data_IF_927451202142
#
_entry.id   IF_927451202142
#
_cell.length_a   1.000
_cell.length_b   1.000
_cell.length_c   1.000
_cell.angle_alpha   90.00
_cell.angle_beta   90.00
_cell.angle_gamma   90.00
#
_symmetry.space_group_name_H-M   'P 1'
#
loop_
_entity.id
_entity.type
_entity.pdbx_description
1 polymer ?
#
# COMPACT_ATOMS: atom_id res chain seq x y z
N UNK A 1 7.51 11.74 11.89
CA UNK A 1 8.18 12.33 11.13
C UNK A 1 7.30 11.77 9.95
N UNK A 2 7.23 12.06 8.93
CA UNK A 2 6.82 11.75 7.32
C UNK A 2 7.71 10.98 6.13
N UNK A 3 7.42 9.70 6.30
CA UNK A 3 8.57 9.19 5.05
C UNK A 3 8.45 9.71 3.67
N UNK A 4 7.10 9.53 3.40
CA UNK A 4 6.62 10.38 2.36
C UNK A 4 5.80 11.85 2.41
N UNK A 5 5.87 12.23 1.54
CA UNK A 5 5.13 13.89 1.41
C UNK A 5 4.57 13.95 -0.25
N UNK A 6 3.28 14.18 -0.50
CA UNK A 6 3.08 14.68 -1.77
C UNK A 6 2.47 15.91 -1.99
N UNK A 7 2.82 16.68 -2.12
CA UNK A 7 1.60 18.01 -2.87
C UNK A 7 0.89 18.27 -3.80
N UNK A 8 -0.16 18.36 -4.09
CA UNK A 8 -0.45 18.75 -6.13
C UNK A 8 -0.14 17.84 -6.30
N UNK A 9 0.02 16.56 -5.88
CA UNK A 9 1.09 15.47 -7.10
C UNK A 9 -0.43 14.87 -8.33
N UNK A 10 0.11 14.93 -9.63
CA UNK A 10 -0.33 14.44 -10.34
C UNK A 10 0.45 13.74 -11.68
N UNK A 11 0.03 12.63 -11.81
CA UNK A 11 0.52 11.92 -13.43
C UNK A 11 -0.33 12.22 -14.54
N UNK A 12 -0.19 12.61 -15.97
CA UNK A 12 -0.73 12.37 -16.89
C UNK A 12 -0.05 11.55 -17.98
N UNK A 13 -0.88 10.54 -18.44
CA UNK A 13 -0.35 9.48 -20.04
C UNK A 13 -1.20 10.39 -21.40
N UNK A 14 -0.81 10.94 -21.91
CA UNK A 14 -1.67 11.51 -22.88
C UNK A 14 -2.35 12.62 -22.59
N UNK A 15 -3.55 12.47 -22.53
CA UNK A 15 -4.63 13.52 -22.08
C UNK A 15 -5.63 12.77 -21.07
N UNK A 16 -4.87 11.30 -20.04
CA UNK A 16 -6.08 11.12 -19.16
C UNK A 16 -4.56 11.21 -18.44
N UNK A 17 -4.99 12.22 -17.15
CA UNK A 17 -4.88 11.67 -15.55
C UNK A 17 -5.35 10.48 -14.81
N UNK A 18 -3.52 9.96 -14.67
CA UNK A 18 -3.92 8.78 -13.71
C UNK A 18 -3.68 8.91 -12.06
N UNK A 19 -3.29 10.15 -11.84
CA UNK A 19 -3.40 10.74 -10.44
C UNK A 19 -3.12 12.74 -11.20
N UNK A 20 -4.66 12.67 -9.91
CA UNK A 20 -4.52 14.43 -10.43
C UNK A 20 -5.12 14.90 -9.07
N UNK A 21 -3.94 16.37 -8.61
CA UNK A 21 -3.97 16.47 -7.52
C UNK A 21 -4.17 15.90 -5.73
N UNK A 22 -2.92 14.71 -6.32
CA UNK A 22 -2.89 14.06 -4.43
C UNK A 22 -2.42 14.37 -3.81
N UNK A 23 -2.56 14.94 -2.51
CA UNK A 23 -1.69 15.33 -1.47
C UNK A 23 -2.30 14.85 -0.48
N UNK A 24 -0.83 13.61 0.14
CA UNK A 24 -0.85 13.13 1.09
C UNK A 24 0.29 13.17 2.28
N UNK A 25 0.12 12.90 3.52
CA UNK A 25 1.69 12.67 4.21
C UNK A 25 1.35 11.08 4.73
N UNK A 26 2.38 10.20 4.69
CA UNK A 26 3.01 9.05 4.97
C UNK A 26 3.49 8.52 6.15
N UNK A 27 3.27 8.21 7.31
CA UNK A 27 4.03 8.25 8.35
C UNK A 27 4.95 7.10 8.61
N UNK A 28 6.28 7.60 9.27
CA UNK A 28 7.54 6.16 9.59
C UNK A 28 7.56 5.59 10.33
N UNK A 29 7.84 4.41 9.99
CA UNK A 29 7.62 3.18 11.08
C UNK A 29 6.06 2.62 10.91
N UNK A 30 5.71 2.83 10.18
CA UNK A 30 4.20 2.20 10.20
C UNK A 30 3.64 1.38 8.67
N UNK A 31 2.87 0.57 8.70
CA UNK A 31 2.25 -0.28 7.78
C UNK A 31 1.19 0.55 6.80
N UNK A 32 1.64 1.07 6.12
CA UNK A 32 0.81 2.18 5.00
C UNK A 32 -0.34 0.69 4.10
N UNK A 33 -1.31 0.60 3.90
CA UNK A 33 -2.38 0.14 3.48
C UNK A 33 -2.50 1.05 2.18
N UNK A 34 -2.07 0.96 0.74
CA UNK A 34 -3.07 1.32 -0.47
C UNK A 34 -3.69 1.01 -1.41
N UNK A 35 -5.41 1.43 -0.95
CA UNK A 35 -6.42 0.44 -2.12
C UNK A 35 -6.99 1.37 -2.56
N UNK A 36 -7.55 0.66 -3.40
CA UNK A 36 -8.21 1.54 -4.92
C UNK A 36 -8.66 0.26 -5.75
N UNK A 37 -9.66 0.68 -6.77
CA UNK A 37 -9.90 -0.37 -7.87
C UNK A 37 -8.69 -0.69 -8.85
N UNK A 38 -8.86 -1.78 -9.56
CA UNK A 38 -7.62 -1.31 -10.56
C UNK A 38 -8.06 0.24 -11.27
N UNK A 39 -7.10 0.27 -11.93
CA UNK A 39 -7.14 1.66 -12.59
C UNK A 39 -7.25 2.51 -12.16
N UNK A 40 -7.41 2.73 -10.43
CA UNK A 40 -6.84 3.46 -9.83
C UNK A 40 -6.10 4.47 -9.30
N UNK A 41 -4.83 4.77 -10.02
CA UNK A 41 -3.39 5.05 -9.95
C UNK A 41 -2.95 4.58 -9.15
N UNK A 42 -2.70 3.56 -8.48
CA UNK A 42 -2.01 2.51 -7.12
C UNK A 42 -0.35 2.91 -7.67
N UNK A 43 -0.33 2.24 -8.56
CA UNK A 43 1.15 1.75 -9.28
C UNK A 43 1.37 2.81 -9.99
N UNK A 44 0.86 3.63 -10.47
CA UNK A 44 1.70 5.08 -10.69
C UNK A 44 2.33 5.81 -9.36
N UNK A 45 1.32 6.08 -7.99
CA UNK A 45 2.01 6.10 -7.02
C UNK A 45 3.28 5.81 -7.01
N UNK A 46 3.17 4.23 -6.54
CA UNK A 46 3.77 3.46 -6.00
C UNK A 46 5.35 4.06 -7.42
N UNK A 47 4.81 3.77 -8.53
CA UNK A 47 6.19 3.92 -9.57
C UNK A 47 7.03 5.48 -9.77
N UNK A 48 5.81 6.39 -9.24
CA UNK A 48 6.67 7.65 -8.70
C UNK A 48 7.16 7.85 -7.45
N UNK A 49 7.17 6.93 -6.40
CA UNK A 49 7.84 6.85 -5.09
C UNK A 49 9.56 6.53 -5.35
N UNK A 50 8.82 5.52 -5.91
CA UNK A 50 10.24 4.66 -6.20
C UNK A 50 11.27 5.07 -7.25
N UNK A 51 11.03 6.26 -8.02
CA UNK A 51 11.34 7.24 -9.01
C UNK A 51 11.93 6.16 -10.75
N UNK A 52 10.77 5.72 -10.66
CA UNK A 52 10.72 4.61 -11.80
C UNK A 52 9.70 6.02 -12.55
N UNK A 53 8.87 6.83 -12.46
CA UNK A 53 7.60 8.02 -13.39
C UNK A 53 8.09 8.70 -12.70
N UNK A 54 8.10 9.84 -13.51
CA UNK A 54 8.41 11.45 -12.65
C UNK A 54 6.51 11.95 -12.78
N UNK A 55 6.64 12.75 -11.86
CA UNK A 55 5.68 13.65 -11.78
C UNK A 55 5.24 14.41 -13.06
N UNK A 56 3.61 14.60 -13.34
CA UNK A 56 3.57 15.65 -14.35
C UNK A 56 3.08 17.42 -13.77
N UNK A 57 2.88 16.97 -12.24
CA UNK A 57 2.19 18.44 -11.34
C UNK A 57 2.70 18.08 -10.24
N UNK A 58 3.21 19.00 -9.29
CA UNK A 58 3.19 19.18 -7.83
C UNK A 58 4.48 18.48 -7.41
N UNK A 59 4.62 17.99 -6.23
CA UNK A 59 6.06 17.91 -5.71
C UNK A 59 5.81 16.24 -4.90
N UNK A 60 6.95 15.62 -5.23
CA UNK A 60 7.15 14.23 -4.24
C UNK A 60 8.45 14.46 -3.48
N UNK A 61 8.25 14.20 -2.63
CA UNK A 61 9.71 13.73 -1.31
C UNK A 61 9.32 12.75 -0.75
N UNK A 62 10.11 11.67 -0.16
CA UNK A 62 10.65 10.58 0.36
C UNK A 62 12.06 10.97 1.31
N UNK A 63 11.68 10.07 1.98
CA UNK A 63 13.29 9.55 2.72
C UNK A 63 14.13 11.04 3.18
N UNK A 64 13.68 12.01 4.29
CA UNK A 64 13.62 12.73 4.77
C UNK A 64 13.90 14.34 4.03
N UNK A 65 12.72 14.18 3.34
CA UNK A 65 12.45 15.38 2.41
C UNK A 65 13.21 14.80 0.92
N UNK A 66 14.00 13.82 0.64
CA UNK A 66 14.95 13.68 -0.62
C UNK A 66 13.79 13.89 -1.49
N UNK A 67 14.16 14.56 -3.01
CA UNK A 67 13.07 14.23 -4.11
C UNK A 67 13.06 12.73 -5.03
N UNK A 68 12.07 12.18 -4.63
CA UNK A 68 11.59 11.01 -5.10
C UNK A 68 12.72 10.79 -6.70
N UNK A 69 13.30 9.60 -6.35
CA UNK A 69 14.41 8.63 -7.85
C UNK A 69 15.63 9.91 -7.27
N UNK A 70 15.70 10.57 -6.66
CA UNK A 70 17.04 10.97 -5.57
C UNK A 70 18.10 9.38 -5.88
N UNK A 71 19.42 9.88 -5.95
CA UNK A 71 20.25 8.83 -5.73
C UNK A 71 20.28 8.48 -3.75
N UNK A 72 19.79 9.70 -3.34
CA UNK A 72 19.76 9.19 -1.48
C UNK A 72 18.37 8.82 -1.66
N UNK A 73 17.28 8.87 -1.93
CA UNK A 73 15.84 8.57 -2.24
C UNK A 73 16.34 6.98 -2.17
N UNK A 74 16.95 6.42 -3.45
CA UNK A 74 16.90 5.42 -3.95
C UNK A 74 17.75 4.34 -2.88
N UNK A 75 18.84 4.61 -2.26
CA UNK A 75 19.36 3.94 -1.15
C UNK A 75 18.67 3.57 -0.27
N UNK A 76 18.11 4.15 0.36
CA UNK A 76 17.18 3.97 1.43
C UNK A 76 15.51 2.83 0.76
N UNK A 77 15.66 3.03 -0.65
CA UNK A 77 14.00 2.41 -0.60
C UNK A 77 14.52 1.07 -1.11
N UNK A 78 13.51 -0.06 -1.01
CA UNK A 78 13.50 -1.69 -1.92
C UNK A 78 12.10 -1.74 -2.89
N UNK A 79 12.11 -2.15 -3.29
CA UNK A 79 10.63 -2.27 -4.44
C UNK A 79 10.34 -3.40 -4.49
N UNK A 80 8.95 -4.11 -4.37
CA UNK A 80 8.47 -5.38 -5.17
C UNK A 80 7.71 -5.26 -6.17
N UNK A 81 7.85 -5.40 -6.99
CA UNK A 81 6.93 -4.93 -8.42
C UNK A 81 5.78 -6.34 -8.83
N UNK A 82 4.56 -6.03 -9.10
CA UNK A 82 3.27 -6.97 -9.05
C UNK A 82 3.54 -8.02 -10.15
N UNK A 83 4.55 -8.24 -10.94
CA UNK A 83 5.31 -8.95 -11.81
C UNK A 83 6.63 -9.93 -11.52
N UNK A 84 6.60 -9.50 -10.13
CA UNK A 84 8.11 -9.76 -9.71
C UNK A 84 9.11 -10.13 -10.54
N UNK A 85 10.11 -9.35 -11.15
CA UNK A 85 10.50 -9.27 -12.57
C UNK A 85 12.07 -10.34 -12.21
N UNK A 86 11.89 -11.64 -11.61
CA UNK A 86 13.09 -12.52 -11.30
C UNK A 86 13.35 -13.29 -12.62
N UNK A 87 15.16 -12.65 -12.63
CA UNK A 87 15.45 -13.61 -13.74
C UNK A 87 15.43 -14.89 -13.75
N UNK A 88 14.66 -15.65 -14.26
CA UNK A 88 14.23 -17.06 -14.56
C UNK A 88 15.43 -18.11 -14.92
N UNK A 89 16.02 -17.62 -15.62
CA UNK A 89 17.40 -18.71 -15.73
C UNK A 89 18.34 -18.44 -14.57
N UNK A 90 18.36 -17.54 -14.34
CA UNK A 90 19.39 -17.86 -13.02
C UNK A 90 19.12 -18.35 -11.72
N UNK A 91 19.96 -18.85 -11.23
CA UNK A 91 19.81 -19.66 -10.06
C UNK A 91 19.84 -18.32 -8.62
N UNK A 92 18.99 -19.06 -7.66
CA UNK A 92 18.90 -18.38 -6.74
C UNK A 92 20.06 -17.14 -5.82
N UNK A 93 21.32 -18.30 -6.10
CA UNK A 93 22.96 -17.97 -5.69
C UNK A 93 23.20 -16.72 -6.42
N UNK A 94 22.68 -17.03 -7.84
CA UNK A 94 23.09 -15.62 -8.66
C UNK A 94 22.29 -14.40 -8.71
N UNK A 95 20.83 -15.12 -8.19
CA UNK A 95 20.56 -13.65 -8.00
C UNK A 95 20.51 -13.08 -6.59
N UNK A 96 20.83 -13.27 -5.84
CA UNK A 96 21.83 -12.82 -4.72
C UNK A 96 23.03 -12.38 -4.75
N UNK A 97 23.63 -12.70 -5.88
CA UNK A 97 25.03 -12.17 -6.60
C UNK A 97 25.14 -11.25 -7.22
N UNK A 98 23.61 -10.99 -8.24
CA UNK A 98 23.39 -9.79 -8.96
C UNK A 98 22.87 -8.99 -7.84
N UNK A 99 21.77 -8.82 -7.17
CA UNK A 99 21.56 -7.95 -6.51
C UNK A 99 22.64 -7.36 -5.53
N UNK A 100 23.55 -7.95 -5.09
CA UNK A 100 24.54 -7.53 -4.26
C UNK A 100 25.11 -6.39 -5.43
N UNK A 101 25.34 -6.85 -6.64
CA UNK A 101 26.37 -5.75 -7.08
C UNK A 101 25.82 -4.73 -8.26
N UNK A 102 24.65 -4.88 -7.78
CA UNK A 102 23.59 -3.75 -8.39
C UNK A 102 23.54 -2.37 -7.08
N UNK A 103 23.75 -3.11 -5.97
CA UNK A 103 22.95 -2.11 -4.86
C UNK A 103 24.40 -1.63 -3.80
N UNK A 104 24.31 -0.53 -3.57
CA UNK A 104 25.56 0.07 -2.74
C UNK A 104 25.27 -0.80 -1.27
N UNK A 105 24.39 -0.72 -0.97
CA UNK A 105 24.16 -1.26 0.22
C UNK A 105 23.22 -2.90 0.44
N UNK A 106 23.85 -3.82 0.51
CA UNK A 106 23.28 -5.41 0.52
C UNK A 106 23.67 -6.63 1.43
N UNK A 107 23.57 -7.08 2.24
CA UNK A 107 23.84 -8.24 3.12
C UNK A 107 23.26 -9.37 2.86
N UNK A 108 24.41 -9.42 1.92
CA UNK A 108 24.34 -11.06 1.43
C UNK A 108 24.42 -12.22 2.84
N UNK A 109 24.32 -11.99 3.76
CA UNK A 109 24.21 -13.25 5.16
C UNK A 109 23.28 -13.43 5.32
N UNK A 110 22.23 -12.04 5.70
CA UNK A 110 20.47 -12.30 5.98
C UNK A 110 20.19 -12.59 4.69
N UNK A 111 20.42 -12.29 3.62
CA UNK A 111 19.89 -12.89 2.40
C UNK A 111 19.80 -14.47 2.18
N UNK A 112 20.67 -14.81 2.64
CA UNK A 112 20.87 -16.48 2.56
C UNK A 112 20.74 -16.76 3.33
N UNK A 113 21.14 -16.73 4.50
CA UNK A 113 19.88 -17.03 5.99
C UNK A 113 18.54 -17.33 5.81
N UNK A 114 17.89 -16.21 5.55
CA UNK A 114 16.54 -16.11 5.16
C UNK A 114 15.78 -17.39 4.23
N UNK A 115 16.76 -17.00 3.13
CA UNK A 115 16.33 -18.26 2.35
C UNK A 115 16.63 -19.79 2.81
N UNK A 116 17.52 -20.11 3.41
CA UNK A 116 17.75 -21.07 4.39
C UNK A 116 16.87 -21.49 5.13
N UNK A 117 16.27 -20.76 5.76
CA UNK A 117 15.12 -20.55 6.79
C UNK A 117 13.67 -21.10 6.26
N UNK A 118 13.60 -20.29 4.90
CA UNK A 118 12.59 -20.81 4.16
C UNK A 118 12.34 -21.95 2.74
N UNK A 119 13.74 -22.89 3.36
CA UNK A 119 13.92 -24.04 2.60
C UNK A 119 14.42 -23.94 1.20
N UNK A 120 14.93 -22.95 0.16
CA UNK A 120 14.94 -22.44 -0.54
C UNK A 120 16.60 -22.79 -1.34
N UNK A 121 16.68 -23.98 -2.09
CA UNK A 121 18.05 -24.34 -2.41
C UNK A 121 18.80 -23.03 -3.25
N UNK A 122 19.68 -22.91 -2.96
CA UNK A 122 20.85 -21.46 -3.59
C UNK A 122 20.85 -21.96 -5.13
N UNK A 123 21.04 -23.49 -5.45
CA UNK A 123 21.23 -24.06 -6.75
C UNK A 123 20.25 -24.03 -7.94
N UNK A 124 18.95 -24.13 -6.99
CA UNK A 124 17.83 -24.07 -7.77
C UNK A 124 17.45 -22.38 -8.92
N UNK A 125 16.85 -22.76 -10.44
CA UNK A 125 16.55 -21.50 -10.76
C UNK A 125 15.33 -21.13 -10.34
N UNK A 126 15.25 -19.94 -10.59
CA UNK A 126 14.26 -18.85 -10.19
C UNK A 126 13.24 -19.37 -10.63
N UNK A 127 13.12 -19.40 -12.15
CA UNK A 127 11.94 -20.07 -12.89
C UNK A 127 11.20 -21.01 -12.53
N UNK A 128 11.94 -22.34 -11.94
CA UNK A 128 11.49 -22.90 -10.98
C UNK A 128 10.67 -23.23 -9.32
N UNK A 129 11.31 -22.32 -9.09
CA UNK A 129 10.90 -22.02 -7.97
C UNK A 129 8.74 -22.14 -7.91
N UNK A 130 8.13 -22.47 -7.17
CA UNK A 130 6.74 -21.98 -6.66
C UNK A 130 6.61 -20.45 -6.35
N UNK A 131 5.30 -20.43 -6.47
CA UNK A 131 5.22 -18.48 -6.88
C UNK A 131 5.25 -17.90 -5.49
N UNK A 132 5.01 -18.96 -4.70
CA UNK A 132 5.18 -18.36 -3.34
C UNK A 132 6.73 -18.62 -3.06
N UNK A 133 7.32 -19.15 -3.14
CA UNK A 133 8.96 -19.21 -3.11
C UNK A 133 9.46 -17.94 -4.11
N UNK A 134 9.04 -17.46 -5.18
CA UNK A 134 9.37 -16.68 -5.72
C UNK A 134 9.46 -15.11 -5.43
N UNK A 135 7.93 -15.14 -4.71
CA UNK A 135 7.34 -14.01 -4.11
C UNK A 135 8.54 -14.00 -2.63
N UNK A 136 9.42 -15.07 -1.74
CA UNK A 136 9.85 -15.19 -0.64
C UNK A 136 10.97 -14.59 -1.17
N UNK A 137 11.62 -15.42 -2.21
CA UNK A 137 12.74 -14.68 -3.12
C UNK A 137 13.25 -13.04 -3.54
N UNK A 138 11.99 -12.85 -4.05
CA UNK A 138 11.95 -11.21 -4.40
C UNK A 138 12.25 -10.57 -3.13
N UNK A 139 11.08 -10.80 -2.31
CA UNK A 139 11.21 -10.26 -0.77
C UNK A 139 12.54 -10.09 0.45
N UNK A 140 13.21 -11.38 -0.28
CA UNK A 140 14.65 -11.68 0.85
C UNK A 140 15.41 -10.65 0.40
N UNK A 141 15.62 -10.68 -1.01
CA UNK A 141 16.56 -9.55 -1.70
C UNK A 141 16.33 -8.18 -0.88
N UNK A 142 15.15 -7.68 -1.39
CA UNK A 142 14.79 -6.58 -0.77
C UNK A 142 15.10 -6.14 0.46
N UNK A 143 14.73 -6.73 1.00
CA UNK A 143 14.97 -6.78 2.31
C UNK A 143 16.48 -7.10 2.60
N UNK A 144 17.50 -7.73 2.55
CA UNK A 144 18.70 -7.94 1.83
C UNK A 144 19.48 -6.35 1.77
N UNK A 145 18.77 -5.29 1.19
CA UNK A 145 19.51 -4.12 1.11
C UNK A 145 19.20 -3.16 2.33
N UNK A 146 18.49 -3.78 3.37
CA UNK A 146 18.37 -2.68 4.68
C UNK A 146 17.64 -1.46 4.28
N UNK A 147 16.18 -1.58 3.24
CA UNK A 147 15.93 -0.43 3.38
C UNK A 147 15.38 0.26 4.32
N UNK A 148 15.00 1.67 4.33
CA UNK A 148 14.14 2.34 5.46
C UNK A 148 12.68 2.23 5.24
N UNK A 149 12.13 2.25 3.47
CA UNK A 149 11.21 2.21 2.61
C UNK A 149 11.25 1.13 2.13
N UNK A 150 10.37 0.10 2.15
CA UNK A 150 9.87 -1.62 1.20
C UNK A 150 8.62 -1.01 0.97
N UNK A 151 8.14 -1.04 -0.12
CA UNK A 151 7.22 -0.79 -1.50
C UNK A 151 6.71 -1.97 -2.10
N UNK A 152 5.63 -2.25 -1.84
CA UNK A 152 5.25 -3.28 -2.52
C UNK A 152 3.92 -3.35 -3.32
N UNK A 153 3.78 -3.76 -4.60
CA UNK A 153 3.15 -3.55 -5.14
C UNK A 153 2.29 -4.99 -5.76
N UNK A 154 0.89 -4.37 -5.04
CA UNK A 154 -0.19 -6.35 -4.96
C UNK A 154 0.96 -7.97 -4.90
N UNK A 155 1.69 -7.80 -4.38
CA UNK A 155 3.21 -9.04 -4.09
C UNK A 155 2.50 -9.87 -3.72
N UNK A 156 1.13 -10.28 -2.97
CA UNK A 156 0.22 -11.40 -2.52
C UNK A 156 -1.05 -11.62 -3.91
N UNK A 157 -0.91 -10.75 -4.59
CA UNK A 157 -2.01 -11.46 -5.52
C UNK A 157 -2.35 -12.61 -6.15
N UNK A 158 -0.77 -13.22 -6.43
CA UNK A 158 -0.55 -14.57 -7.36
C UNK A 158 -1.07 -15.77 -6.04
N UNK A 159 -0.92 -15.78 -4.87
CA UNK A 159 -0.70 -16.30 -3.85
C UNK A 159 -1.47 -17.14 -3.30
N UNK A 160 -1.28 -17.98 -3.03
CA UNK A 160 -2.64 -19.48 -2.29
C UNK A 160 -2.34 -18.64 -0.87
N UNK A 161 -3.36 -18.60 0.19
CA UNK A 161 -3.67 -18.51 1.35
C UNK A 161 -2.03 -18.82 2.46
N UNK A 162 -1.33 -19.89 2.07
CA UNK A 162 -0.25 -20.37 2.82
C UNK A 162 0.60 -19.23 2.80
N UNK A 163 0.90 -19.07 1.05
CA UNK A 163 2.11 -18.64 0.76
C UNK A 163 1.98 -17.27 0.96
N UNK A 164 0.55 -16.58 1.34
CA UNK A 164 0.22 -15.48 1.36
C UNK A 164 0.31 -15.11 3.00
N UNK A 165 0.17 -16.02 3.68
CA UNK A 165 0.29 -15.59 5.13
C UNK A 165 1.50 -15.73 5.47
N UNK A 166 2.60 -16.48 5.13
CA UNK A 166 4.45 -16.50 5.04
C UNK A 166 4.86 -15.08 4.79
N UNK A 167 4.43 -14.52 3.59
CA UNK A 167 4.67 -13.46 3.36
C UNK A 167 4.85 -12.09 3.90
N UNK A 168 3.40 -11.94 4.32
CA UNK A 168 3.08 -11.49 5.35
C UNK A 168 3.86 -11.30 6.55
N UNK A 169 3.67 -12.49 7.34
CA UNK A 169 4.99 -12.75 8.65
C UNK A 169 6.49 -12.33 7.93
N UNK A 170 6.95 -12.58 6.96
CA UNK A 170 8.11 -12.35 7.13
C UNK A 170 8.34 -10.57 6.79
N UNK A 171 7.15 -9.83 5.87
CA UNK A 171 7.38 -8.62 6.24
C UNK A 171 6.94 -7.65 7.71
N UNK A 172 6.18 -8.29 8.39
CA UNK A 172 5.81 -8.01 9.65
C UNK A 172 6.86 -8.12 10.82
N UNK A 173 7.64 -9.20 10.66
CA UNK A 173 8.56 -9.52 11.43
C UNK A 173 9.92 -8.77 11.10
N UNK A 174 10.38 -8.14 9.78
CA UNK A 174 11.16 -7.27 9.40
C UNK A 174 11.19 -6.07 9.63
N UNK A 175 9.60 -5.04 9.72
CA UNK A 175 9.01 -4.48 10.43
C UNK A 175 9.71 -4.01 11.90
N UNK A 176 9.31 -5.50 12.51
CA UNK A 176 9.53 -5.19 14.02
C UNK A 176 11.01 -5.58 14.14
N UNK A 177 11.78 -6.40 13.61
CA UNK A 177 12.90 -6.25 14.17
C UNK A 177 13.93 -4.65 13.63
N UNK A 178 13.73 -4.74 12.10
CA UNK A 178 14.52 -3.64 11.40
C UNK A 178 13.69 -2.59 11.58
N UNK A 179 12.66 -1.69 11.89
CA UNK A 179 12.14 -0.49 12.24
C UNK A 179 11.70 -0.14 10.91
N UNK A 180 11.71 -0.71 9.53
CA UNK A 180 11.22 -0.43 8.20
C UNK A 180 10.08 0.23 8.12
N UNK A 181 9.38 1.28 7.10
CA UNK A 181 8.10 1.64 6.84
C UNK A 181 7.65 0.51 5.44
N UNK A 182 6.71 0.18 5.57
CA UNK A 182 6.24 -0.57 4.28
C UNK A 182 5.26 0.13 3.44
N UNK A 183 4.96 0.48 2.75
CA UNK A 183 3.70 0.83 0.99
C UNK A 183 3.38 -0.66 0.89
N UNK A 184 2.33 -1.00 1.28
CA UNK A 184 1.40 -2.59 0.09
C UNK A 184 0.43 -2.07 -0.64
N UNK A 185 0.43 -2.06 -1.32
CA UNK A 185 -0.38 -1.88 -2.78
C UNK A 185 -1.79 -3.65 -2.52
N UNK A 186 -2.79 -3.40 -2.47
CA UNK A 186 -3.81 -4.56 -2.11
C UNK A 186 -5.10 -3.85 -2.78
N UNK A 187 -6.24 -5.33 -3.32
CA UNK A 187 -7.17 -5.50 -3.37
C UNK A 187 -7.79 -6.17 -2.30
N UNK A 188 -7.05 -7.12 -1.26
CA UNK A 188 -7.67 -8.17 -0.35
C UNK A 188 -7.56 -7.22 0.88
N UNK A 189 -8.72 -6.76 1.29
CA UNK A 189 -8.78 -5.81 2.20
C UNK A 189 -8.58 -6.92 3.54
N UNK A 190 -9.32 -8.21 3.43
CA UNK A 190 -9.58 -8.86 4.64
C UNK A 190 -7.77 -9.47 5.60
N UNK A 191 -7.32 -8.92 4.92
CA UNK A 191 -5.69 -9.04 4.69
C UNK A 191 -5.15 -8.06 5.33
N UNK A 192 -5.54 -6.48 4.88
CA UNK A 192 -5.26 -5.39 5.57
C UNK A 192 -5.33 -4.93 6.71
N UNK A 193 -7.18 -5.44 7.23
CA UNK A 193 -7.21 -4.74 8.16
C UNK A 193 -6.94 -5.50 9.70
N UNK A 194 -6.24 -6.15 9.41
CA UNK A 194 -5.26 -6.79 10.78
C UNK A 194 -3.74 -6.22 11.20
N UNK A 195 -3.56 -5.57 9.87
CA UNK A 195 -2.19 -5.21 9.81
C UNK A 195 -1.73 -3.54 9.66
N UNK A 196 -2.81 -3.39 9.08
CA UNK A 196 -2.05 -2.13 8.45
C UNK A 196 -2.03 -0.83 9.72
N UNK A 197 -1.72 -0.05 10.01
CA UNK A 197 -1.50 0.83 10.24
C UNK A 197 -2.29 2.27 10.06
N UNK A 198 -2.05 2.66 9.19
CA UNK A 198 -2.66 3.66 8.16
C UNK A 198 -3.29 3.57 6.61
N UNK A 199 -4.13 3.92 6.13
CA UNK A 199 -5.00 3.62 5.15
C UNK A 199 -5.11 4.75 4.01
N UNK A 200 -4.69 4.69 2.69
CA UNK A 200 -4.80 5.70 1.79
C UNK A 200 -5.40 4.64 1.01
N UNK A 201 -6.83 5.51 0.37
CA UNK A 201 -7.88 5.10 -0.36
C UNK A 201 -7.87 5.85 -1.60
N UNK A 202 -7.38 5.62 -2.88
CA UNK A 202 -7.71 6.45 -4.14
C UNK A 202 -8.87 5.85 -5.19
N UNK A 203 -9.16 6.73 -5.34
CA UNK A 203 -10.44 6.45 -6.61
C UNK A 203 -10.26 7.63 -7.65
N UNK A 204 -10.59 7.09 -9.01
CA UNK A 204 -10.82 8.38 -9.64
C UNK A 204 -9.27 9.24 -9.96
N UNK A 205 -8.16 8.19 -9.56
CA UNK A 205 -6.84 9.35 -10.37
C UNK A 205 -6.86 10.37 -8.59
N UNK A 206 -7.79 10.55 -7.70
CA UNK A 206 -7.39 10.94 -6.66
C UNK A 206 -7.59 10.16 -5.27
N UNK A 207 -6.47 10.53 -4.33
CA UNK A 207 -6.91 10.35 -2.91
C UNK A 207 -8.15 10.69 -2.17
N UNK A 208 -9.26 9.90 -2.02
CA UNK A 208 -10.13 10.18 -0.74
C UNK A 208 -10.09 9.27 0.59
N UNK A 209 -9.45 9.13 0.82
CA UNK A 209 -9.25 8.94 2.27
C UNK A 209 -7.38 8.70 2.37
N UNK A 210 -6.97 9.38 3.79
CA UNK A 210 -5.82 8.86 4.06
C UNK A 210 -5.36 9.30 5.55
N UNK A 211 -5.13 8.51 6.21
CA UNK A 211 -5.19 8.59 7.87
C UNK A 211 -4.85 7.03 8.21
N UNK A 212 -4.81 7.44 9.60
CA UNK A 212 -4.48 5.88 10.46
C UNK A 212 -5.89 5.18 10.84
N UNK A 213 -5.89 3.79 10.54
CA UNK A 213 -6.68 2.95 10.68
C UNK A 213 -7.75 3.08 12.07
N UNK A 214 -7.25 3.42 12.97
CA UNK A 214 -7.89 3.76 13.86
C UNK A 214 -8.70 4.84 14.54
N UNK A 215 -8.00 5.93 13.65
CA UNK A 215 -8.67 7.35 13.74
C UNK A 215 -9.90 7.24 13.25
N UNK A 216 -10.12 6.75 11.67
CA UNK A 216 -10.79 6.72 10.46
C UNK A 216 -11.50 5.45 10.74
N UNK A 217 -11.64 4.36 11.66
CA UNK A 217 -12.61 3.53 11.92
C UNK A 217 -13.39 4.30 13.26
N UNK A 218 -13.10 5.02 14.03
CA UNK A 218 -13.54 6.09 15.19
C UNK A 218 -14.50 7.09 14.81
N UNK A 219 -13.94 8.03 13.48
CA UNK A 219 -14.37 8.97 12.94
C UNK A 219 -15.99 8.60 11.58
N UNK A 220 -15.87 7.36 11.59
CA UNK A 220 -17.55 6.69 10.79
C UNK A 220 -18.27 5.75 11.59
N UNK A 221 -19.23 5.94 11.51
CA UNK A 221 -20.31 4.79 11.90
C UNK A 221 -21.54 4.72 10.48
N UNK A 222 -22.04 3.30 10.77
CA UNK A 222 -23.08 2.93 10.27
C UNK A 222 -24.28 3.04 10.67
N UNK A 223 -25.02 4.13 10.53
CA UNK A 223 -26.08 4.46 11.38
C UNK A 223 -27.34 4.38 10.89
N UNK A 224 -28.29 3.53 11.62
CA UNK A 224 -29.75 3.12 10.98
C UNK A 224 -30.86 4.35 11.63
N UNK A 225 -31.09 4.74 10.42
CA UNK A 225 -32.15 6.22 10.29
C UNK A 225 -32.99 6.30 8.68
N UNK A 226 -34.10 7.23 8.75
CA UNK A 226 -34.44 7.41 7.86
C UNK A 226 -34.09 8.42 6.70
N UNK A 227 -33.67 8.65 5.54
CA UNK A 227 -32.78 9.53 5.22
C UNK A 227 -33.74 11.03 5.44
N UNK A 228 -32.88 12.08 6.08
CA UNK A 228 -33.23 13.33 6.18
C UNK A 228 -32.85 13.48 8.10
N UNK A 229 -33.13 12.23 8.36
CA UNK A 229 -32.90 12.08 10.17
C UNK A 229 -31.88 12.25 10.38
N UNK A 230 -30.82 12.47 9.74
CA UNK A 230 -29.20 12.39 10.65
C UNK A 230 -29.25 13.86 11.23
N UNK A 231 -28.52 14.21 12.19
CA UNK A 231 -27.98 15.46 12.84
C UNK A 231 -26.82 16.19 11.71
N UNK A 232 -26.85 17.30 12.01
CA UNK A 232 -26.52 18.53 11.49
C UNK A 232 -24.58 18.19 11.63
N UNK A 233 -24.03 18.01 10.92
CA UNK A 233 -22.46 17.51 11.13
C UNK A 233 -22.29 15.83 10.79
N UNK A 234 -22.79 15.19 9.97
CA UNK A 234 -22.64 14.34 9.67
C UNK A 234 -22.65 14.38 7.93
N UNK A 235 -21.67 13.93 7.40
CA UNK A 235 -21.12 13.59 6.17
C UNK A 235 -21.60 12.05 5.54
N UNK A 236 -22.59 11.90 5.21
CA UNK A 236 -23.30 10.83 4.27
C UNK A 236 -22.31 10.62 3.52
N UNK A 237 -21.33 9.61 4.06
CA UNK A 237 -20.64 8.93 2.54
C UNK A 237 -21.44 7.71 1.39
N UNK A 238 -22.61 6.99 2.48
CA UNK A 238 -23.29 6.46 1.39
C UNK A 238 -24.26 6.11 1.82
N UNK A 239 -25.92 5.79 1.20
CA UNK A 239 -26.98 5.64 1.91
C UNK A 239 -27.38 4.30 0.74
N UNK A 240 -27.82 3.43 1.69
CA UNK A 240 -28.09 1.76 1.13
C UNK A 240 -30.03 2.16 1.69
N UNK A 241 -30.68 2.34 1.59
CA UNK A 241 -31.98 1.94 2.40
C UNK A 241 -31.83 2.89 3.81
N UNK A 242 -32.13 1.99 4.63
CA UNK A 242 -32.22 3.04 5.81
C UNK A 242 -30.92 3.10 6.93
N UNK A 243 -29.65 2.16 6.19
CA UNK A 243 -28.62 2.52 6.60
C UNK A 243 -27.54 3.23 5.42
N UNK A 244 -26.83 4.28 6.63
CA UNK A 244 -26.00 5.33 6.37
C UNK A 244 -24.98 5.37 6.64
N UNK A 245 -23.91 5.20 5.85
CA UNK A 245 -22.70 5.18 6.06
C UNK A 245 -22.16 6.41 6.59
N UNK A 246 -22.25 7.41 7.28
CA UNK A 246 -21.61 8.86 8.17
C UNK A 246 -20.07 8.68 8.39
N UNK A 247 -19.48 10.04 8.04
CA UNK A 247 -18.27 10.62 8.78
C UNK A 247 -18.84 11.32 9.75
N UNK A 248 -18.27 11.29 10.86
CA UNK A 248 -19.38 12.23 12.41
C UNK A 248 -18.05 13.60 12.45
N UNK A 249 -18.54 14.33 12.34
CA UNK A 249 -17.94 16.01 12.95
C UNK A 249 -18.36 16.61 14.50
N UNK A 250 -18.94 15.20 14.99
CA UNK A 250 -19.39 15.59 16.59
C UNK A 250 -19.98 14.05 16.50
N UNK A 251 -20.19 14.01 18.01
CA UNK A 251 -20.78 12.34 18.47
C UNK A 251 -22.11 12.40 18.63
N UNK A 252 -22.40 11.10 17.92
CA UNK A 252 -24.11 10.94 17.45
C UNK A 252 -24.80 10.83 18.96
N UNK A 253 -26.16 11.64 18.73
CA UNK A 253 -26.85 11.58 19.74
C UNK A 253 -26.89 9.99 19.92
N UNK A 254 -27.20 9.65 21.45
CA UNK A 254 -27.04 8.23 21.74
C UNK A 254 -28.65 7.68 21.49
N UNK A 255 -29.46 7.85 21.37
CA UNK A 255 -30.78 7.60 21.04
C UNK A 255 -30.72 6.84 18.90
N UNK A 256 -30.00 7.70 18.48
CA UNK A 256 -29.90 7.19 17.12
C UNK A 256 -29.04 5.32 16.93
N UNK A 257 -29.54 4.58 16.48
CA UNK A 257 -29.62 3.13 16.41
C UNK A 257 -27.57 3.25 15.46
N UNK A 258 -26.43 2.90 15.92
CA UNK A 258 -25.24 3.55 15.07
C UNK A 258 -24.03 1.73 15.20
N UNK A 259 -23.19 1.16 14.64
CA UNK A 259 -22.28 0.78 15.41
C UNK A 259 -21.34 1.30 14.37
N UNK A 260 -19.85 0.76 15.04
CA UNK A 260 -18.79 0.50 14.31
C UNK A 260 -18.67 0.22 12.84
N UNK A 261 -17.31 1.03 11.39
CA UNK A 261 -17.46 0.29 10.87
C UNK A 261 -16.12 -0.50 10.50
N UNK A 262 -16.18 -1.34 9.72
CA UNK A 262 -14.60 -2.43 9.95
C UNK A 262 -14.01 -1.53 8.07
N UNK A 263 -13.04 -1.86 8.17
CA UNK A 263 -11.87 -1.19 6.64
C UNK A 263 -12.53 -1.68 5.49
N UNK A 264 -12.98 -2.72 5.41
CA UNK A 264 -14.07 -3.33 4.52
C UNK A 264 -15.45 -2.40 4.17
N UNK A 265 -15.92 -2.17 5.14
CA UNK A 265 -17.35 -1.51 4.63
C UNK A 265 -16.87 -0.37 4.51
N UNK A 266 -16.01 0.49 5.39
CA UNK A 266 -15.86 1.70 4.84
C UNK A 266 -15.18 2.00 3.24
N UNK A 267 -14.09 1.07 2.97
CA UNK A 267 -13.76 1.39 1.66
C UNK A 267 -14.46 1.35 0.67
N UNK A 268 -15.21 -0.10 0.22
CA UNK A 268 -16.60 0.41 -0.27
C UNK A 268 -17.47 0.94 -0.21
N UNK A 269 -17.25 1.75 0.50
CA UNK A 269 -18.71 3.02 0.02
C UNK A 269 -17.98 4.03 -0.17
N UNK A 270 -16.96 4.27 -0.04
CA UNK A 270 -15.92 5.76 -0.88
C UNK A 270 -15.99 4.95 -2.17
N UNK A 271 -15.65 4.27 -2.20
CA UNK A 271 -15.60 3.49 -4.29
C UNK A 271 -16.99 3.95 -4.61
N UNK A 272 -18.12 3.31 -3.89
CA UNK A 272 -19.48 3.88 -4.07
C UNK A 272 -19.57 5.26 -4.52
N UNK A 273 -19.01 5.93 -3.75
CA UNK A 273 -19.39 7.10 -3.59
C UNK A 273 -18.71 7.73 -5.46
N UNK A 274 -17.57 7.74 -5.16
CA UNK A 274 -16.55 8.36 -6.39
C UNK A 274 -17.32 7.32 -7.84
N UNK A 275 -18.24 6.43 -8.49
CA UNK A 275 -18.67 5.92 -9.23
C UNK A 275 -19.95 7.07 -9.64
N UNK A 276 -21.02 7.26 -8.39
CA UNK A 276 -22.09 8.21 -8.46
C UNK A 276 -21.43 9.48 -9.15
N UNK A 277 -20.73 10.05 -8.66
CA UNK A 277 -19.95 11.35 -9.26
C UNK A 277 -19.59 11.03 -10.50
N UNK A 278 -18.92 10.01 -11.32
CA UNK A 278 -18.44 10.15 -12.51
C UNK A 278 -19.70 9.60 -13.22
N UNK A 279 -20.66 9.09 -12.71
CA UNK A 279 -22.09 8.61 -13.45
C UNK A 279 -23.00 9.84 -14.07
N UNK A 280 -23.32 11.40 -13.64
CA UNK A 280 -23.25 12.29 -13.99
C UNK A 280 -22.62 13.55 -14.64
N UNK A 281 -21.62 13.20 -15.28
CA UNK A 281 -20.87 13.76 -16.09
C UNK A 281 -21.06 13.72 -17.89
#
# INVERSE_FOLDING_TARGET
MSIIEARGLGRRYGKRWALEDCTLSLPEGRLVALIGPNGAGKSTLLNMIVGLTAPTAGELTVLDGHPAGSPAALDGIAFVAQDMPLYRNLTVADMVHLTRNLNVSFDTAAANRRLADLGIDPKQKAGKLSGGQQAQLALSLALARQPRLLVLDEPTAPLDPLARHDFMATVMTAMAEDGISVILSSHLLAELEKVADHLVLIADGRVRVDGPVDELIDAHRLVTAPRGALPQGCDVIESSGSHQLVRLAAPLPAALPSRPVGIEELTLAYFRQGTLIGAAS
#
